data_IF_160002716926
#
_entry.id   IF_160002716926
#
_cell.length_a   1.000
_cell.length_b   1.000
_cell.length_c   1.000
_cell.angle_alpha   90.00
_cell.angle_beta   90.00
_cell.angle_gamma   90.00
#
_symmetry.space_group_name_H-M   'P 1'
#
loop_
_entity.id
_entity.type
_entity.pdbx_description
1 polymer ?
#
# COMPACT_ATOMS: atom_id res chain seq x y z
N UNK A 1 4.16 -19.25 17.40
CA UNK A 1 4.38 -17.90 17.12
C UNK A 1 5.07 -17.76 15.73
N UNK A 2 5.21 -18.71 14.88
CA UNK A 2 5.34 -18.98 13.38
C UNK A 2 3.90 -18.85 12.46
N UNK A 3 2.84 -19.50 12.69
CA UNK A 3 1.22 -19.28 12.47
C UNK A 3 1.30 -17.85 12.58
N UNK A 4 1.38 -17.20 13.33
CA UNK A 4 0.95 -16.02 13.61
C UNK A 4 1.29 -15.02 12.65
N UNK A 5 3.23 -15.14 12.69
CA UNK A 5 3.96 -14.35 11.54
C UNK A 5 3.45 -14.56 10.09
N UNK A 6 3.40 -16.07 10.12
CA UNK A 6 2.95 -16.69 8.83
C UNK A 6 1.68 -15.87 7.72
N UNK A 7 0.78 -15.81 8.92
CA UNK A 7 -0.56 -14.95 9.13
C UNK A 7 -0.70 -13.59 8.86
N UNK A 8 0.35 -12.78 9.58
CA UNK A 8 0.11 -11.23 9.21
C UNK A 8 0.99 -10.66 7.71
N UNK A 9 2.17 -11.96 7.47
CA UNK A 9 2.88 -12.24 6.53
C UNK A 9 2.12 -11.62 4.73
N UNK A 10 1.01 -12.94 4.98
CA UNK A 10 0.17 -13.68 4.29
C UNK A 10 -0.84 -12.26 4.10
N UNK A 11 -1.53 -11.63 4.70
CA UNK A 11 -2.68 -10.59 4.99
C UNK A 11 -1.93 -9.45 4.36
N UNK A 12 -0.76 -8.81 4.92
CA UNK A 12 0.40 -7.68 4.25
C UNK A 12 0.76 -7.53 3.14
N UNK A 13 1.05 -9.12 2.65
CA UNK A 13 1.23 -9.37 1.36
C UNK A 13 -0.37 -9.13 -0.09
N UNK A 14 -1.09 -9.43 0.93
CA UNK A 14 -2.29 -9.32 -0.06
C UNK A 14 -2.81 -7.74 -0.30
N UNK A 15 -2.64 -6.95 0.52
CA UNK A 15 -3.15 -6.07 0.62
C UNK A 15 -2.15 -5.09 -0.42
N UNK A 16 -0.80 -5.35 -0.23
CA UNK A 16 0.59 -5.04 -1.10
C UNK A 16 -0.34 -5.04 -2.49
N UNK A 17 -0.63 -6.13 -3.17
CA UNK A 17 -0.82 -7.15 -4.18
C UNK A 17 -1.92 -5.73 -4.72
N UNK A 18 -3.41 -6.01 -3.51
CA UNK A 18 -4.12 -5.26 -4.27
C UNK A 18 -3.93 -3.71 -4.56
N UNK A 19 -3.32 -3.37 -3.73
CA UNK A 19 -2.60 -1.88 -4.40
C UNK A 19 -2.27 -1.53 -5.10
N UNK A 20 -1.09 -2.40 -5.90
CA UNK A 20 -0.44 -2.63 -7.38
C UNK A 20 -1.21 -2.88 -8.70
N UNK A 21 -2.25 -4.17 -8.22
CA UNK A 21 -3.40 -4.45 -9.19
C UNK A 21 -4.09 -3.76 -9.94
N UNK A 22 -4.68 -2.52 -8.77
CA UNK A 22 -5.68 -1.57 -9.18
C UNK A 22 -4.79 -0.52 -10.00
N UNK A 23 -3.92 0.15 -10.13
CA UNK A 23 -2.58 0.63 -11.59
C UNK A 23 -2.94 -0.23 -12.43
N UNK A 24 -3.17 -1.03 -12.46
CA UNK A 24 -2.82 -2.26 -14.06
C UNK A 24 -4.20 -1.75 -15.34
N UNK A 25 -3.40 -1.26 -16.50
CA UNK A 25 -4.48 -0.77 -17.33
C UNK A 25 -5.40 0.37 -16.94
N UNK A 26 -4.62 1.37 -16.32
CA UNK A 26 -4.67 2.61 -15.85
C UNK A 26 -3.81 3.66 -17.40
N UNK A 27 -4.36 4.36 -18.10
CA UNK A 27 -3.06 5.46 -18.90
C UNK A 27 -2.22 6.17 -17.79
N UNK A 28 -1.51 6.51 -18.50
CA UNK A 28 -0.34 7.42 -17.68
C UNK A 28 -1.00 8.49 -17.38
N UNK A 29 -1.72 9.55 -17.73
CA UNK A 29 -2.59 10.52 -17.51
C UNK A 29 -3.40 10.52 -16.16
N UNK A 30 -4.54 8.97 -16.57
CA UNK A 30 -4.95 8.45 -14.89
C UNK A 30 -4.24 8.24 -13.83
N UNK A 31 -2.54 7.99 -14.26
CA UNK A 31 -2.30 8.10 -12.66
C UNK A 31 -1.38 8.70 -11.77
N UNK A 32 -1.60 9.44 -12.78
CA UNK A 32 -0.74 11.11 -11.85
C UNK A 32 -2.37 12.47 -11.85
N UNK A 33 -3.42 11.80 -12.08
CA UNK A 33 -4.20 12.97 -11.63
C UNK A 33 -5.21 12.35 -10.80
N UNK A 34 -5.41 13.63 -9.46
CA UNK A 34 -6.39 13.51 -8.38
C UNK A 34 -7.55 13.52 -9.11
N UNK A 35 -8.63 12.71 -8.53
CA UNK A 35 -10.39 12.73 -8.86
C UNK A 35 -10.90 13.41 -8.00
N UNK A 36 -10.32 13.47 -6.63
CA UNK A 36 -11.27 13.56 -5.42
C UNK A 36 -10.42 15.88 -4.74
N UNK A 37 -10.99 16.12 -4.06
CA UNK A 37 -10.95 16.97 -3.78
C UNK A 37 -9.28 17.21 -2.27
N UNK A 38 -9.09 16.26 -2.11
CA UNK A 38 -7.91 15.34 -1.16
C UNK A 38 -6.71 15.60 -1.92
N UNK A 39 -6.90 15.65 -3.32
CA UNK A 39 -5.47 16.09 -4.30
C UNK A 39 -4.47 15.04 -4.78
N UNK A 40 -4.62 13.72 -3.80
CA UNK A 40 -4.06 12.87 -4.32
C UNK A 40 -4.24 12.06 -5.44
N UNK A 41 -3.14 11.65 -6.13
CA UNK A 41 -3.18 10.40 -7.75
C UNK A 41 -2.73 9.10 -7.33
N UNK A 42 -3.44 8.17 -8.22
CA UNK A 42 -2.85 6.75 -7.52
C UNK A 42 -1.46 6.36 -7.57
N UNK A 43 -0.60 6.92 -8.51
CA UNK A 43 1.05 6.87 -8.12
C UNK A 43 1.49 7.45 -6.59
N UNK A 44 0.73 9.15 -6.56
CA UNK A 44 1.36 9.69 -5.00
C UNK A 44 0.78 8.64 -4.00
N UNK A 45 -0.32 7.95 -3.84
CA UNK A 45 -0.95 6.55 -3.31
C UNK A 45 0.32 5.41 -2.64
N UNK A 46 0.58 5.27 -3.96
CA UNK A 46 2.03 4.10 -4.16
C UNK A 46 3.30 4.72 -3.50
N UNK A 47 3.28 5.44 -3.56
CA UNK A 47 4.26 6.80 -3.15
C UNK A 47 4.16 6.82 -1.55
N UNK A 48 3.55 7.02 -0.79
CA UNK A 48 2.85 7.12 -0.14
C UNK A 48 3.14 5.94 0.97
N UNK A 49 2.56 5.11 0.60
CA UNK A 49 2.33 3.77 1.09
C UNK A 49 4.24 3.38 0.73
N UNK A 50 4.66 3.67 -0.33
CA UNK A 50 5.95 2.96 -0.06
C UNK A 50 7.03 4.08 0.29
N UNK A 51 7.21 5.00 0.92
CA UNK A 51 7.74 5.99 1.92
C UNK A 51 7.37 5.97 3.44
N UNK A 52 6.01 6.39 3.37
CA UNK A 52 5.43 6.93 4.58
C UNK A 52 5.02 5.67 5.83
N UNK A 53 4.83 3.88 4.93
CA UNK A 53 4.26 3.23 5.36
C UNK A 53 5.15 1.71 5.05
N UNK A 54 5.91 1.65 4.39
CA UNK A 54 7.00 0.15 4.13
C UNK A 54 8.14 1.08 4.48
N UNK A 55 8.72 1.84 4.17
CA UNK A 55 10.10 2.15 4.68
C UNK A 55 10.17 2.42 5.93
N UNK A 56 9.30 3.70 6.40
CA UNK A 56 9.67 4.73 7.44
C UNK A 56 9.08 3.45 8.55
N UNK A 57 7.96 2.42 8.38
CA UNK A 57 7.97 1.54 9.61
C UNK A 57 8.81 0.32 9.92
N UNK A 58 9.25 -0.23 9.29
CA UNK A 58 9.99 -1.21 8.85
C UNK A 58 11.48 -1.03 8.39
N UNK A 59 12.01 -0.21 8.06
CA UNK A 59 13.56 -0.10 8.04
C UNK A 59 13.77 1.38 9.10
N UNK A 60 12.91 2.12 8.97
CA UNK A 60 13.28 3.10 9.80
C UNK A 60 13.05 2.83 11.22
N UNK A 61 11.78 2.44 11.71
CA UNK A 61 11.37 2.48 13.45
C UNK A 61 11.28 0.87 13.27
N UNK A 62 11.05 -0.60 12.86
CA UNK A 62 11.57 -1.32 13.76
C UNK A 62 13.37 -1.96 13.22
N UNK A 63 13.74 -1.40 12.59
CA UNK A 63 15.44 -1.85 12.06
C UNK A 63 16.02 -0.69 12.59
N UNK A 64 15.65 0.15 13.06
CA UNK A 64 16.64 1.03 13.24
C UNK A 64 17.60 2.14 12.34
N UNK A 65 16.87 1.81 11.20
CA UNK A 65 17.64 2.77 9.85
C UNK A 65 17.63 4.02 9.90
N UNK A 66 18.85 5.12 9.61
CA UNK A 66 18.64 6.37 9.54
C UNK A 66 18.19 6.45 7.68
N UNK A 67 16.74 6.80 7.75
CA UNK A 67 16.38 7.42 6.28
C UNK A 67 16.26 8.45 5.53
N UNK A 68 17.12 8.70 4.50
CA UNK A 68 16.73 9.66 3.84
C UNK A 68 15.35 9.45 3.41
N UNK A 69 14.09 10.01 3.61
CA UNK A 69 12.43 10.24 3.51
C UNK A 69 12.16 11.61 2.51
N UNK A 70 11.82 11.31 1.68
CA UNK A 70 11.48 13.30 0.36
C UNK A 70 10.19 13.79 1.94
N UNK A 71 9.75 15.03 1.53
CA UNK A 71 9.20 15.69 2.06
C UNK A 71 7.48 14.74 1.56
N UNK A 72 6.45 15.55 2.51
CA UNK A 72 5.11 14.98 2.00
C UNK A 72 4.91 15.92 0.95
N UNK A 73 4.98 17.04 0.44
CA UNK A 73 4.78 17.74 -0.91
C UNK A 73 5.80 16.76 -2.17
N UNK A 74 6.42 16.22 -1.43
CA UNK A 74 7.31 15.32 -3.06
C UNK A 74 6.95 13.53 -3.16
N UNK A 75 6.38 13.75 -2.00
CA UNK A 75 5.50 12.15 -2.34
C UNK A 75 4.36 12.18 -3.12
N UNK A 76 3.78 13.56 -2.70
CA UNK A 76 1.82 13.09 -3.18
C UNK A 76 2.09 14.20 -4.43
N UNK A 77 3.08 14.89 -4.77
CA UNK A 77 3.15 16.38 -5.69
C UNK A 77 4.85 16.20 -6.77
N UNK A 78 4.66 15.85 -6.91
CA UNK A 78 6.61 15.99 -7.30
C UNK A 78 6.47 16.99 -7.95
N UNK A 79 7.60 17.83 -8.54
CA UNK A 79 7.59 18.63 -9.81
C UNK A 79 7.71 17.76 -11.23
N UNK A 80 8.44 16.56 -11.14
CA UNK A 80 8.18 15.46 -12.38
C UNK A 80 8.18 14.38 -11.80
N UNK A 81 6.96 13.82 -12.09
CA UNK A 81 6.61 12.07 -11.97
C UNK A 81 7.49 11.27 -12.48
N UNK A 82 8.14 10.32 -11.69
CA UNK A 82 9.25 9.50 -11.91
C UNK A 82 7.90 8.23 -13.04
N UNK A 83 8.40 7.72 -13.92
CA UNK A 83 7.50 6.60 -14.54
C UNK A 83 7.03 5.41 -13.58
N UNK A 84 5.70 5.15 -13.99
CA UNK A 84 4.90 4.52 -13.20
C UNK A 84 5.80 3.45 -12.69
N UNK A 85 6.27 3.02 -13.76
CA UNK A 85 6.84 0.95 -13.29
C UNK A 85 8.26 1.36 -12.58
N UNK A 86 8.87 2.43 -12.24
CA UNK A 86 9.72 2.90 -11.27
C UNK A 86 9.25 2.76 -9.86
N UNK A 87 7.75 3.74 -10.22
CA UNK A 87 7.35 3.94 -8.90
C UNK A 87 6.88 2.26 -7.87
N UNK A 88 6.32 1.44 -9.18
CA UNK A 88 5.85 0.36 -8.75
C UNK A 88 6.68 -0.36 -7.87
N UNK A 89 8.33 -0.65 -8.84
CA UNK A 89 9.50 -1.46 -8.28
C UNK A 89 9.86 -1.15 -7.23
N UNK A 90 9.99 0.33 -6.92
CA UNK A 90 10.61 0.79 -5.61
C UNK A 90 9.26 0.29 -4.24
N UNK A 91 8.11 0.45 -4.59
CA UNK A 91 7.05 -0.22 -4.00
C UNK A 91 7.26 -1.83 -3.24
N UNK A 92 7.45 -2.70 -4.64
CA UNK A 92 7.70 -3.94 -3.97
C UNK A 92 9.09 -3.86 -3.76
N UNK A 93 10.22 -3.34 -3.99
CA UNK A 93 11.50 -3.62 -3.19
C UNK A 93 11.31 -3.05 -1.60
N UNK A 94 10.38 -2.37 -1.40
CA UNK A 94 10.45 -1.48 -0.23
C UNK A 94 9.17 -2.71 0.89
N UNK A 95 8.30 -3.32 -0.04
CA UNK A 95 7.73 -4.38 0.07
C UNK A 95 8.46 -5.61 0.87
N UNK A 96 9.80 -6.00 0.15
CA UNK A 96 10.37 -7.00 0.32
C UNK A 96 11.27 -6.83 1.27
N UNK A 97 12.04 -5.88 1.47
CA UNK A 97 12.97 -5.54 2.99
C UNK A 97 11.96 -5.66 3.96
N UNK A 98 10.94 -5.20 3.61
CA UNK A 98 10.06 -5.44 4.72
C UNK A 98 9.22 -6.28 5.53
N UNK A 99 9.41 -7.35 4.45
CA UNK A 99 8.96 -8.77 4.78
C UNK A 99 10.53 -9.33 5.60
N UNK A 100 11.42 -9.11 5.09
CA UNK A 100 12.79 -9.77 5.64
C UNK A 100 13.42 -8.70 6.45
N UNK A 101 12.62 -7.93 7.05
CA UNK A 101 12.37 -7.41 8.90
C UNK A 101 11.79 -8.09 9.60
N UNK A 102 10.42 -8.36 9.31
CA UNK A 102 9.48 -8.75 9.75
C UNK A 102 9.99 -10.13 10.17
N UNK A 103 10.63 -11.21 9.10
CA UNK A 103 10.52 -12.54 9.45
C UNK A 103 12.02 -12.62 10.71
N UNK A 104 13.15 -11.55 10.42
CA UNK A 104 14.21 -11.90 10.83
C UNK A 104 13.57 -11.26 12.70
N UNK A 105 12.51 -10.28 13.04
CA UNK A 105 12.28 -10.13 14.24
C UNK A 105 11.53 -10.09 14.98
N UNK A 106 11.61 -10.70 16.53
CA UNK A 106 10.43 -11.35 17.53
C UNK A 106 9.29 -10.21 17.46
N UNK A 107 8.32 -10.91 17.45
CA UNK A 107 6.58 -9.93 17.18
C UNK A 107 6.78 -8.76 18.17
N UNK A 108 6.85 -9.38 19.40
CA UNK A 108 7.01 -8.60 20.70
C UNK A 108 8.07 -7.56 20.89
N UNK A 109 8.96 -7.85 20.07
CA UNK A 109 9.99 -6.44 20.00
C UNK A 109 9.62 -5.42 19.99
N UNK A 110 10.41 -3.76 20.57
CA UNK A 110 10.09 -2.93 20.68
C UNK A 110 11.25 -2.43 20.03
N UNK A 111 10.80 -1.27 19.29
CA UNK A 111 12.08 -0.01 18.55
C UNK A 111 13.50 0.02 19.79
N UNK A 112 14.39 0.05 19.26
CA UNK A 112 15.24 0.50 19.41
C UNK A 112 15.24 1.73 20.70
N UNK A 113 16.15 2.41 21.33
CA UNK A 113 16.17 3.98 22.04
C UNK A 113 16.80 4.77 20.72
N UNK A 114 17.83 4.42 20.37
CA UNK A 114 18.19 5.01 19.14
C UNK A 114 17.31 5.29 17.90
N UNK A 115 16.32 4.50 17.36
CA UNK A 115 15.61 4.35 16.46
C UNK A 115 14.42 5.35 17.49
N UNK A 116 13.83 5.40 18.16
CA UNK A 116 12.90 6.29 18.99
C UNK A 116 13.55 7.64 18.94
N UNK A 117 15.02 7.91 18.89
CA UNK A 117 15.79 9.14 19.51
C UNK A 117 15.51 9.91 17.55
N UNK A 118 15.74 9.09 16.63
CA UNK A 118 15.34 9.50 15.05
C UNK A 118 14.34 9.83 14.72
N UNK A 119 13.25 8.97 16.03
CA UNK A 119 11.79 9.36 15.07
C UNK A 119 10.91 9.44 16.26
N UNK A 120 11.15 10.58 17.02
CA UNK A 120 10.73 10.84 18.21
C UNK A 120 8.79 10.96 18.28
N UNK A 121 8.47 11.18 17.06
CA UNK A 121 7.15 11.52 16.90
C UNK A 121 6.02 10.12 16.74
N UNK A 122 7.03 8.94 16.18
CA UNK A 122 6.80 7.46 15.95
C UNK A 122 6.07 7.05 17.23
N UNK A 123 4.96 6.79 17.58
CA UNK A 123 4.30 5.86 18.53
C UNK A 123 5.59 4.18 18.83
N UNK A 124 6.22 4.22 20.42
CA UNK A 124 6.71 2.59 20.75
C UNK A 124 5.49 2.34 20.05
N UNK A 125 6.03 1.03 19.09
CA UNK A 125 4.79 -0.23 19.56
C UNK A 125 6.01 -1.62 19.14
N UNK A 126 5.31 -2.98 19.41
CA UNK A 126 5.88 -3.76 18.86
C UNK A 126 6.04 -4.40 17.25
N UNK A 127 7.02 -5.24 17.33
CA UNK A 127 6.48 -5.17 15.95
C UNK A 127 5.14 -5.78 15.76
N UNK A 128 4.94 -6.82 16.18
CA UNK A 128 3.39 -7.35 15.71
C UNK A 128 2.31 -6.16 16.07
N UNK A 129 2.22 -5.37 16.20
CA UNK A 129 1.54 -3.39 16.72
C UNK A 129 1.68 -2.91 15.11
N UNK A 130 3.11 -2.79 15.04
CA UNK A 130 3.56 -2.24 13.70
C UNK A 130 2.94 -3.01 12.18
N UNK A 131 2.87 -3.80 12.35
CA UNK A 131 2.49 -4.66 11.41
C UNK A 131 1.15 -4.95 10.99
N UNK A 132 0.11 -5.08 12.41
CA UNK A 132 -0.89 -4.46 12.24
C UNK A 132 -1.68 -3.08 11.74
N UNK A 133 -0.82 -2.30 12.21
CA UNK A 133 -1.00 -0.81 11.83
C UNK A 133 -0.69 -0.53 9.87
N UNK A 134 0.50 -1.53 9.37
CA UNK A 134 0.60 -1.01 8.26
C UNK A 134 -0.17 -2.10 7.01
N UNK A 135 -0.82 -3.15 8.00
CA UNK A 135 -1.86 -4.08 7.52
C UNK A 135 -2.96 -2.54 6.88
N UNK A 136 -3.37 -2.28 8.29
CA UNK A 136 -5.06 -1.48 8.19
C UNK A 136 -4.51 -0.25 7.34
N UNK A 137 -3.74 -0.13 7.28
CA UNK A 137 -3.42 1.51 6.44
C UNK A 137 -3.34 1.21 4.98
N UNK A 138 -2.65 -0.17 4.61
CA UNK A 138 -2.75 -0.50 3.39
C UNK A 138 -3.79 -0.96 2.96
N UNK A 139 -5.11 -1.60 3.42
CA UNK A 139 -6.41 -1.57 3.39
C UNK A 139 -6.95 -0.93 3.33
N UNK A 140 -6.69 0.28 3.85
CA UNK A 140 -7.89 1.52 3.78
C UNK A 140 -7.32 2.24 2.58
N UNK A 141 -6.32 2.45 2.19
CA UNK A 141 -5.75 3.25 0.98
C UNK A 141 -6.10 2.23 -0.09
N UNK A 142 -5.98 1.05 -0.28
CA UNK A 142 -6.69 0.02 -1.35
C UNK A 142 -7.82 0.22 -1.21
N UNK A 143 -8.68 0.40 -0.61
CA UNK A 143 -10.08 1.19 -0.90
C UNK A 143 -10.01 2.36 -1.43
N UNK A 144 -9.40 3.59 -0.76
CA UNK A 144 -9.23 4.78 -1.47
C UNK A 144 -9.00 4.52 -2.93
N UNK A 145 -8.29 3.66 -3.58
CA UNK A 145 -7.65 3.68 -4.53
C UNK A 145 -8.94 2.90 -5.92
N UNK A 146 -9.49 1.85 -5.05
CA UNK A 146 -10.69 1.14 -6.26
C UNK A 146 -11.55 2.45 -6.26
N UNK A 147 -11.89 3.38 -5.42
CA UNK A 147 -13.04 4.37 -5.53
C UNK A 147 -12.54 5.69 -6.56
N UNK A 148 -10.85 5.52 -6.38
CA UNK A 148 -10.46 6.80 -7.80
C UNK A 148 -10.63 6.08 -8.81
N UNK A 149 -10.31 4.64 -8.89
CA UNK A 149 -10.36 3.64 -10.03
C UNK A 149 -11.72 3.75 -10.40
N UNK A 150 -12.84 3.80 -10.60
CA UNK A 150 -14.27 3.46 -10.17
C UNK A 150 -14.35 4.89 -10.88
N UNK A 151 -14.12 6.09 -10.44
CA UNK A 151 -14.29 7.48 -11.03
C UNK A 151 -13.20 7.49 -12.24
N UNK A 152 -12.25 6.91 -12.24
CA UNK A 152 -11.32 6.99 -13.69
C UNK A 152 -12.05 6.48 -14.59
N UNK A 153 -11.73 5.26 -14.69
CA UNK A 153 -12.95 4.35 -16.07
C UNK A 153 -13.68 3.50 -15.86
N UNK A 154 -14.37 3.67 -14.44
CA UNK A 154 -15.77 2.41 -14.35
C UNK A 154 -15.06 1.32 -13.66
N UNK A 155 -14.56 1.22 -13.43
CA UNK A 155 -13.57 -0.38 -12.96
C UNK A 155 -13.72 -0.48 -11.14
N UNK A 156 -14.05 -1.62 -10.82
CA UNK A 156 -14.15 -1.76 -9.78
C UNK A 156 -12.98 -3.24 -8.70
N UNK A 157 -12.26 -2.65 -8.02
CA UNK A 157 -11.63 -4.24 -7.32
C UNK A 157 -13.15 -4.17 -6.26
N UNK A 158 -14.18 -5.24 -6.70
CA UNK A 158 -14.94 -5.24 -5.40
C UNK A 158 -14.43 -6.73 -4.64
N UNK A 159 -14.18 -6.36 -3.58
CA UNK A 159 -13.30 -7.72 -2.29
C UNK A 159 -14.87 -9.04 -2.73
N UNK A 160 -15.02 -9.30 -3.27
CA UNK A 160 -16.19 -10.47 -3.02
C UNK A 160 -14.25 -11.36 -3.59
N UNK A 161 -14.63 -12.17 -1.90
CA UNK A 161 -13.95 -13.43 -1.86
C UNK A 161 -14.02 -14.01 -3.65
N UNK A 162 -12.56 -14.61 -3.66
CA UNK A 162 -12.17 -15.52 -4.68
C UNK A 162 -13.03 -16.79 -4.66
N UNK A 163 -14.40 -17.21 -4.59
CA UNK A 163 -14.86 -18.69 -5.24
C UNK A 163 -15.80 -18.58 -6.02
N UNK A 164 -15.43 -17.88 -7.11
CA UNK A 164 -15.94 -17.87 -8.31
C UNK A 164 -15.19 -18.83 -9.24
N UNK A 165 -15.07 -20.25 -9.19
CA UNK A 165 -15.06 -21.37 -10.25
C UNK A 165 -15.08 -20.64 -11.42
N UNK A 166 -13.92 -20.49 -12.14
CA UNK A 166 -13.80 -19.84 -13.72
C UNK A 166 -14.70 -20.32 -14.56
N UNK A 167 -15.68 -21.46 -14.08
CA UNK A 167 -16.34 -22.56 -14.97
C UNK A 167 -17.69 -21.61 -15.26
N UNK A 168 -17.99 -20.88 -13.91
CA UNK A 168 -19.45 -19.96 -14.08
C UNK A 168 -19.45 -18.92 -15.05
N UNK A 169 -19.83 -19.08 -16.53
CA UNK A 169 -19.97 -18.12 -17.30
C UNK A 169 -21.02 -17.06 -16.93
N UNK A 170 -20.11 -15.62 -17.02
CA UNK A 170 -21.18 -14.35 -16.14
C UNK A 170 -22.37 -14.01 -17.11
N UNK A 171 -23.56 -14.61 -16.93
CA UNK A 171 -24.75 -13.92 -17.69
C UNK A 171 -24.77 -12.55 -17.82
N UNK A 172 -24.57 -11.81 -18.74
CA UNK A 172 -24.87 -10.15 -19.11
C UNK A 172 -26.33 -9.58 -18.11
N UNK A 173 -25.74 -8.93 -17.27
CA UNK A 173 -27.07 -7.57 -17.17
C UNK A 173 -27.62 -7.11 -18.34
N UNK A 174 -28.74 -7.45 -18.64
CA UNK A 174 -29.59 -6.81 -19.78
C UNK A 174 -29.73 -4.76 -19.44
N UNK A 175 -28.63 -4.09 -20.22
CA UNK A 175 -29.04 -2.82 -20.30
C UNK A 175 -30.18 -2.42 -19.82
N UNK A 176 -30.37 -0.88 -19.28
CA UNK A 176 -31.53 -0.16 -19.62
C UNK A 176 -31.23 1.65 -19.65
N UNK A 177 -31.25 1.43 -21.39
CA UNK A 177 -31.56 2.56 -22.05
C UNK A 177 -32.78 3.59 -21.37
N UNK A 178 -32.17 4.49 -21.38
CA UNK A 178 -33.47 5.64 -21.43
C UNK A 178 -34.75 6.06 -22.23
N UNK A 179 -35.85 6.11 -21.54
CA UNK A 179 -36.97 6.69 -22.42
C UNK A 179 -37.45 8.23 -21.79
#
# INVERSE_FOLDING_TARGET
MTIARDGLLSELRTQRRRVVATLAGLPDEALTRSVLPSAWSPLGMVRHLTHDVERFWFSGVVAGERLALPTDDEVWHPTTWPEARAVVEAHEAAAARSDAVIESTPLEALPSAEAMAMYPWAPARSLLETVLHVITETATHAGHLDIARELLDGHQHLVLTDFADPTAGSAGAPGTGPT
#
